data_IF_664491000425
#
_entry.id   IF_664491000425
#
_cell.length_a   1.000
_cell.length_b   1.000
_cell.length_c   1.000
_cell.angle_alpha   90.00
_cell.angle_beta   90.00
_cell.angle_gamma   90.00
#
_symmetry.space_group_name_H-M   'P 1'
#
loop_
_entity.id
_entity.type
_entity.pdbx_description
1 polymer ?
#
# COMPACT_ATOMS: atom_id res chain seq x y z
N UNK A 1 -28.16 6.01 -2.76
CA UNK A 1 -26.63 6.14 -2.58
C UNK A 1 -25.96 7.33 -2.18
N UNK A 2 -24.92 7.57 -2.06
CA UNK A 2 -23.95 8.81 -1.49
C UNK A 2 -22.68 8.62 -1.74
N UNK A 3 -22.32 9.35 -2.25
CA UNK A 3 -20.78 10.66 -2.02
C UNK A 3 -20.50 10.92 -1.09
N UNK A 4 -19.26 10.42 -0.66
CA UNK A 4 -18.71 10.91 0.78
C UNK A 4 -17.10 11.77 0.78
N UNK A 5 -16.67 12.53 0.81
CA UNK A 5 -15.16 12.91 1.04
C UNK A 5 -15.21 14.42 2.08
N UNK A 6 -14.75 13.79 3.09
CA UNK A 6 -14.29 14.88 3.62
C UNK A 6 -15.45 15.12 4.96
N UNK A 7 -16.36 16.53 5.05
CA UNK A 7 -17.36 16.41 5.41
C UNK A 7 -18.35 16.96 4.47
N UNK A 8 -18.19 16.65 3.32
CA UNK A 8 -19.15 16.64 2.23
C UNK A 8 -19.72 15.43 2.54
N UNK A 9 -21.36 15.70 1.63
CA UNK A 9 -22.04 14.69 1.52
C UNK A 9 -23.21 14.74 0.27
N UNK A 10 -23.08 14.02 -0.66
CA UNK A 10 -24.02 13.85 -1.76
C UNK A 10 -24.69 12.54 -2.13
N UNK A 11 -26.24 13.13 -2.19
CA UNK A 11 -26.91 12.27 -2.87
C UNK A 11 -26.51 11.79 -4.40
N UNK A 12 -26.26 10.39 -4.52
CA UNK A 12 -26.01 10.35 -6.07
C UNK A 12 -26.86 8.95 -6.79
N UNK A 13 -26.57 8.88 -8.27
CA UNK A 13 -27.19 7.88 -8.96
C UNK A 13 -25.91 6.38 -8.92
N UNK A 14 -26.32 5.76 -9.54
CA UNK A 14 -24.90 4.95 -10.36
C UNK A 14 -24.44 5.49 -11.15
N UNK A 15 -25.14 5.95 -12.31
CA UNK A 15 -24.49 6.58 -13.45
C UNK A 15 -23.63 7.38 -13.00
N UNK A 16 -23.72 8.35 -11.90
CA UNK A 16 -23.02 9.13 -11.18
C UNK A 16 -21.79 8.78 -10.69
N UNK A 17 -21.63 7.31 -10.26
CA UNK A 17 -21.03 6.18 -9.07
C UNK A 17 -19.46 6.85 -9.55
N UNK A 18 -19.38 6.15 -10.83
CA UNK A 18 -17.99 6.08 -11.31
C UNK A 18 -17.29 7.31 -11.24
N UNK A 19 -17.51 8.55 -11.55
CA UNK A 19 -17.35 9.72 -12.15
C UNK A 19 -16.96 10.19 -10.42
N UNK A 20 -17.66 9.96 -9.41
CA UNK A 20 -17.40 10.30 -7.80
C UNK A 20 -16.46 9.17 -7.27
N UNK A 21 -16.13 7.91 -7.73
CA UNK A 21 -15.50 7.45 -7.58
C UNK A 21 -14.00 7.75 -7.45
N UNK A 22 -13.51 8.44 -9.48
CA UNK A 22 -12.39 8.39 -10.15
C UNK A 22 -12.38 10.29 -9.05
N UNK A 23 -12.82 10.45 -8.75
CA UNK A 23 -13.03 11.81 -7.86
C UNK A 23 -11.71 11.98 -6.54
N UNK A 24 -12.42 10.64 -6.05
CA UNK A 24 -11.72 9.86 -5.06
C UNK A 24 -12.94 10.56 -3.64
N UNK A 25 -14.36 10.30 -3.73
CA UNK A 25 -15.23 9.76 -3.17
C UNK A 25 -15.47 8.53 -2.62
N UNK A 26 -15.53 8.39 -1.85
CA UNK A 26 -16.03 7.05 -0.54
C UNK A 26 -17.81 7.19 -1.63
N UNK A 27 -18.24 5.39 -1.77
CA UNK A 27 -19.42 5.62 -2.01
C UNK A 27 -19.68 4.70 -0.54
N UNK A 28 -21.34 5.05 -0.19
CA UNK A 28 -22.08 4.80 1.32
C UNK A 28 -23.89 4.34 0.11
N UNK A 29 -23.88 3.31 1.04
CA UNK A 29 -25.73 2.88 0.91
C UNK A 29 -25.96 3.56 2.48
N UNK A 30 -27.09 3.68 2.61
CA UNK A 30 -28.03 3.89 3.66
C UNK A 30 -28.92 2.87 4.25
N UNK A 31 -28.42 2.55 5.13
CA UNK A 31 -29.16 0.74 5.33
C UNK A 31 -29.30 0.99 7.08
N UNK A 32 -30.56 0.81 7.73
CA UNK A 32 -31.44 1.09 9.31
C UNK A 32 -30.32 2.19 9.10
N UNK A 33 -30.64 3.55 8.58
CA UNK A 33 -30.32 4.70 9.33
C UNK A 33 -28.41 4.66 9.48
N UNK A 34 -27.61 3.71 9.17
CA UNK A 34 -26.48 3.86 9.06
C UNK A 34 -26.26 3.70 7.32
N UNK A 35 -24.76 4.50 7.42
CA UNK A 35 -24.38 4.51 6.33
C UNK A 35 -23.45 3.46 6.06
N UNK A 36 -23.34 2.73 5.56
CA UNK A 36 -22.61 1.89 4.96
C UNK A 36 -21.80 2.26 3.58
N UNK A 37 -20.36 1.66 4.10
CA UNK A 37 -19.40 2.12 3.01
C UNK A 37 -19.13 0.94 1.87
N UNK A 38 -19.40 1.33 0.33
CA UNK A 38 -19.34 -0.26 0.06
C UNK A 38 -17.99 -0.13 -0.45
N UNK A 39 -16.81 -1.27 -0.53
CA UNK A 39 -15.83 -1.64 -0.62
C UNK A 39 -15.59 -1.56 -2.14
N UNK A 40 -15.35 -0.86 -3.36
CA UNK A 40 -14.77 -0.73 -4.23
C UNK A 40 -13.31 -0.88 -4.47
N UNK A 41 -13.20 -1.76 -5.21
CA UNK A 41 -11.72 -2.30 -5.82
C UNK A 41 -11.53 -1.05 -6.87
N UNK A 42 -10.76 0.22 -6.65
CA UNK A 42 -10.17 1.08 -7.45
C UNK A 42 -8.67 0.96 -8.18
N UNK A 43 -8.80 1.45 -9.20
CA UNK A 43 -7.36 1.14 -9.75
C UNK A 43 -5.97 1.60 -8.86
N UNK A 44 -6.55 2.47 -7.88
CA UNK A 44 -5.75 2.86 -7.05
C UNK A 44 -5.30 1.85 -5.83
N UNK A 45 -6.85 0.81 -5.45
CA UNK A 45 -6.36 0.37 -4.36
C UNK A 45 -5.30 -1.05 -5.19
N UNK A 46 -5.45 -1.10 -6.80
CA UNK A 46 -4.53 -2.67 -6.83
C UNK A 46 -3.34 -2.00 -7.31
N UNK A 47 -3.23 -0.51 -7.05
CA UNK A 47 -1.49 0.41 -6.96
C UNK A 47 -0.96 0.06 -5.71
N UNK A 48 -1.90 0.21 -4.99
CA UNK A 48 -1.75 0.12 -3.83
C UNK A 48 -1.03 -1.47 -3.63
N UNK A 49 -1.72 -2.23 -3.86
CA UNK A 49 -1.46 -3.38 -3.86
C UNK A 49 -0.18 -4.12 -4.39
N UNK A 50 0.11 -3.45 -5.49
CA UNK A 50 1.35 -3.35 -6.38
C UNK A 50 2.73 -3.40 -5.42
N UNK A 51 2.49 -1.68 -5.01
CA UNK A 51 3.61 -1.15 -4.28
C UNK A 51 3.50 -1.59 -3.17
N UNK A 52 3.03 -2.39 -2.39
CA UNK A 52 3.12 -2.95 -1.21
C UNK A 52 4.25 -4.31 -1.33
N UNK A 53 3.86 -5.33 -2.11
CA UNK A 53 4.64 -6.12 -2.95
C UNK A 53 6.30 -5.59 -3.49
N UNK A 54 6.05 -4.67 -3.88
CA UNK A 54 7.41 -4.31 -4.22
C UNK A 54 8.28 -3.67 -3.37
N UNK A 55 7.30 -3.13 -2.68
CA UNK A 55 8.15 -2.47 -1.15
C UNK A 55 8.80 -3.61 -0.34
N UNK A 56 7.45 -5.05 -0.14
CA UNK A 56 8.42 -5.99 0.35
C UNK A 56 9.47 -6.73 -0.43
N UNK A 57 9.59 -6.99 -1.59
CA UNK A 57 10.52 -6.99 -2.18
C UNK A 57 11.92 -6.52 -1.86
N UNK A 58 12.02 -4.86 -1.71
CA UNK A 58 12.78 -4.48 -1.99
C UNK A 58 13.35 -4.38 -0.42
N UNK A 59 12.48 -4.61 0.29
CA UNK A 59 12.92 -5.00 2.08
C UNK A 59 13.97 -5.73 2.30
N UNK A 60 13.44 -7.39 1.21
CA UNK A 60 14.33 -8.28 1.73
C UNK A 60 15.67 -8.38 1.00
N UNK A 61 15.64 -7.78 -0.25
CA UNK A 61 16.77 -7.43 -0.95
C UNK A 61 18.37 -6.24 -0.25
N UNK A 62 17.19 -5.67 0.43
CA UNK A 62 17.89 -4.84 1.15
C UNK A 62 18.53 -5.28 2.25
N UNK A 63 17.62 -6.45 3.08
CA UNK A 63 18.52 -6.79 4.17
C UNK A 63 19.28 -7.85 3.71
N UNK A 64 19.18 -8.97 2.82
CA UNK A 64 20.34 -9.50 2.41
C UNK A 64 21.45 -9.26 1.96
N UNK A 65 21.22 -7.45 1.48
CA UNK A 65 22.55 -6.96 0.77
C UNK A 65 23.24 -6.44 2.53
N UNK A 66 22.61 -6.35 2.76
CA UNK A 66 23.08 -5.56 4.32
C UNK A 66 23.98 -6.92 5.27
N UNK A 67 23.41 -8.14 4.90
CA UNK A 67 24.03 -8.90 5.62
C UNK A 67 25.48 -9.31 5.09
N UNK A 68 25.19 -9.35 3.38
CA UNK A 68 26.49 -9.63 2.85
C UNK A 68 27.37 -8.78 3.21
N UNK A 69 27.27 -7.29 3.31
CA UNK A 69 28.26 -5.90 3.37
C UNK A 69 28.36 -6.63 4.98
N UNK A 70 27.58 -6.99 5.99
CA UNK A 70 28.62 -7.36 7.40
C UNK A 70 29.68 -8.55 7.43
N UNK A 71 28.92 -9.40 6.20
CA UNK A 71 29.97 -10.69 6.64
C UNK A 71 31.80 -10.50 6.09
N UNK A 72 31.45 -9.90 5.14
CA UNK A 72 33.08 -9.52 3.99
C UNK A 72 33.83 -8.83 5.01
N UNK A 73 33.92 -7.79 5.90
CA UNK A 73 34.64 -7.27 6.44
C UNK A 73 35.12 -8.35 7.62
N UNK A 74 34.05 -8.90 7.97
CA UNK A 74 34.29 -10.11 9.30
C UNK A 74 35.70 -11.29 8.59
N UNK A 75 35.40 -11.76 7.02
CA UNK A 75 36.28 -12.62 6.55
C UNK A 75 37.59 -12.25 6.14
N UNK A 76 37.48 -10.60 5.85
CA UNK A 76 38.68 -9.74 5.44
C UNK A 76 39.81 -9.88 6.60
N UNK A 77 38.83 -9.81 8.03
CA UNK A 77 40.23 -9.46 9.21
C UNK A 77 40.14 -10.52 10.11
N UNK A 78 39.57 -12.43 9.71
CA UNK A 78 40.35 -13.81 9.84
C UNK A 78 41.44 -14.25 9.00
N UNK A 79 41.56 -13.71 7.76
CA UNK A 79 42.68 -13.90 7.27
C UNK A 79 44.35 -13.78 7.53
N UNK A 80 44.41 -12.30 7.90
CA UNK A 80 45.60 -11.25 8.06
C UNK A 80 46.51 -12.12 9.64
N UNK A 81 46.09 -12.72 10.21
CA UNK A 81 46.57 -13.50 11.38
C UNK A 81 47.34 -14.28 11.86
N UNK A 82 47.86 -15.30 10.94
CA UNK A 82 48.48 -16.58 11.21
C UNK A 82 50.29 -16.25 10.28
N UNK A 83 50.91 -16.10 10.95
CA UNK A 83 52.01 -15.90 10.57
C UNK A 83 53.47 -15.86 11.18
N UNK A 84 53.37 -16.69 12.54
CA UNK A 84 54.64 -16.20 13.09
C UNK A 84 55.43 -17.27 12.64
#
# INVERSE_FOLDING_TARGET
MFAIKDNRQYKITEEEKQKFIDRGYKIAELKNDKLVFEEIETEESREIVALREENETLKAELEEYKKVQKEEPERAKKTKGEGK
#
